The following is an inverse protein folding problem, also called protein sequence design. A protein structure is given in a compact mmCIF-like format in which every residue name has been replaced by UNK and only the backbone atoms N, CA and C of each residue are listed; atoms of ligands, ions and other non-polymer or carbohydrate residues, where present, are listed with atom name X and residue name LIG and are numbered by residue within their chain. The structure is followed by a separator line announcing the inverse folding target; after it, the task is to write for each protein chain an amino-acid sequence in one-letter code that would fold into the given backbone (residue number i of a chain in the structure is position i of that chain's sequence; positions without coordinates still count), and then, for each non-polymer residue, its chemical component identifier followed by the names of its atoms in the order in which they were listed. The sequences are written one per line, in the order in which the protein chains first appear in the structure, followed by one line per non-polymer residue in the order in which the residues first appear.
data_IF_636190077451
#
_entry.id   IF_636190077451
#
_cell.length_a   1.000
_cell.length_b   1.000
_cell.length_c   1.000
_cell.angle_alpha   90.00
_cell.angle_beta   90.00
_cell.angle_gamma   90.00
#
_symmetry.space_group_name_H-M   'P 1'
#
loop_
_entity.id
_entity.type
_entity.pdbx_description
1 polymer ?
#
# COMPACT_ATOMS: atom_id res chain seq x y z
N UNK A 1 -16.57 1.16 -13.10
CA UNK A 1 -15.37 0.43 -14.03
C UNK A 1 -13.87 0.98 -13.28
N UNK A 2 -14.10 -0.56 -13.68
CA UNK A 2 -12.75 -0.88 -12.62
C UNK A 2 -11.43 -1.13 -13.74
N UNK A 3 -10.38 -0.15 -13.04
CA UNK A 3 -9.15 0.07 -14.18
C UNK A 3 -7.96 -0.44 -13.94
N UNK A 4 -7.45 -1.10 -14.85
CA UNK A 4 -6.38 -1.74 -14.28
C UNK A 4 -6.40 -3.17 -13.65
N UNK A 5 -5.43 -4.28 -12.60
CA UNK A 5 -6.07 -4.88 -11.73
C UNK A 5 -6.46 -6.35 -12.81
N UNK A 6 -6.11 -6.35 -13.85
CA UNK A 6 -6.55 -7.86 -15.13
C UNK A 6 -6.02 -8.92 -14.14
N UNK A 7 -4.52 -8.63 -13.63
CA UNK A 7 -4.27 -10.10 -12.89
C UNK A 7 -4.85 -10.81 -11.72
N UNK A 8 -5.12 -9.34 -10.76
CA UNK A 8 -6.06 -9.74 -9.90
C UNK A 8 -7.37 -10.00 -9.93
N UNK A 9 -7.81 -9.45 -11.09
CA UNK A 9 -9.76 -10.04 -11.74
C UNK A 9 -9.49 -11.13 -11.78
N UNK A 10 -8.51 -11.87 -12.61
CA UNK A 10 -8.02 -12.90 -13.12
C UNK A 10 -7.96 -14.09 -11.58
N UNK A 11 -7.34 -13.82 -11.38
CA UNK A 11 -7.08 -14.73 -9.96
C UNK A 11 -8.57 -14.48 -9.07
N UNK A 12 -9.31 -13.75 -9.38
CA UNK A 12 -10.18 -13.71 -8.22
C UNK A 12 -11.37 -14.42 -9.01
N UNK A 13 -11.75 -14.33 -9.96
CA UNK A 13 -12.52 -15.01 -11.24
C UNK A 13 -11.61 -16.58 -10.73
N UNK A 14 -10.95 -16.91 -11.24
CA UNK A 14 -10.41 -18.45 -11.39
C UNK A 14 -11.11 -19.07 -10.34
N UNK A 15 -11.24 -18.37 -9.34
CA UNK A 15 -11.42 -19.30 -7.51
C UNK A 15 -13.51 -19.53 -8.14
N UNK A 16 -13.64 -18.88 -8.45
CA UNK A 16 -15.21 -19.02 -8.79
C UNK A 16 -15.31 -20.61 -9.52
N UNK A 17 -14.72 -20.67 -10.02
CA UNK A 17 -14.31 -22.05 -11.20
C UNK A 17 -14.09 -23.34 -10.53
N UNK A 18 -13.40 -22.64 -9.19
CA UNK A 18 -12.77 -24.05 -7.93
C UNK A 18 -13.87 -25.06 -7.31
N UNK A 19 -13.40 -26.54 -7.50
CA UNK A 19 -13.86 -27.55 -6.97
C UNK A 19 -14.06 -27.14 -5.06
N UNK A 20 -13.31 -26.60 -4.57
CA UNK A 20 -13.04 -26.26 -3.41
C UNK A 20 -13.52 -24.97 -2.99
N UNK A 21 -13.82 -25.35 -1.32
CA UNK A 21 -13.96 -23.72 -0.74
C UNK A 21 -13.19 -22.86 -0.57
N UNK A 22 -12.89 -21.58 -0.90
CA UNK A 22 -12.11 -20.36 -0.94
C UNK A 22 -11.85 -19.66 0.17
N UNK A 23 -10.69 -19.69 0.86
CA UNK A 23 -10.52 -18.65 1.61
C UNK A 23 -9.41 -17.53 1.38
N UNK A 24 -9.91 -16.54 0.75
CA UNK A 24 -9.64 -15.08 0.15
C UNK A 24 -8.57 -14.03 1.40
N UNK A 25 -7.87 -13.50 0.84
CA UNK A 25 -7.08 -12.40 2.02
C UNK A 25 -6.68 -11.75 0.82
N UNK A 26 -7.50 -10.25 0.87
CA UNK A 26 -7.14 -8.87 0.25
C UNK A 26 -6.77 -7.90 1.06
N UNK A 27 -5.38 -7.80 1.11
CA UNK A 27 -4.84 -6.94 1.99
C UNK A 27 -3.69 -6.03 1.17
N UNK A 28 -3.18 -5.27 1.89
CA UNK A 28 -2.29 -3.76 1.01
C UNK A 28 -2.63 -2.45 1.36
N UNK A 29 -1.99 -1.46 1.20
CA UNK A 29 -2.16 -0.41 1.75
C UNK A 29 -3.48 0.30 1.45
N UNK A 30 -4.18 1.46 2.65
CA UNK A 30 -5.34 2.35 2.29
C UNK A 30 -5.29 2.76 1.39
N UNK A 31 -6.51 3.07 0.85
CA UNK A 31 -6.86 3.73 -0.97
C UNK A 31 -6.18 3.12 -1.97
N UNK A 32 -6.29 1.89 -2.00
CA UNK A 32 -5.75 1.34 -3.02
C UNK A 32 -6.42 0.39 -3.66
N UNK A 33 -7.65 0.55 -3.65
CA UNK A 33 -9.36 0.31 -4.37
C UNK A 33 -9.51 -1.51 -3.32
N UNK A 34 -9.13 -2.22 -2.46
CA UNK A 34 -9.27 -3.42 -2.09
C UNK A 34 -10.30 -3.55 -2.55
N UNK A 35 -11.52 -3.11 -1.49
CA UNK A 35 -13.11 -3.09 -1.08
C UNK A 35 -13.65 -2.98 -2.77
N UNK A 36 -13.16 -1.68 -3.80
CA UNK A 36 -13.49 -1.79 -5.21
C UNK A 36 -13.63 -2.85 -6.11
N UNK A 37 -12.15 -3.53 -5.50
CA UNK A 37 -12.30 -4.75 -6.13
C UNK A 37 -12.97 -6.19 -6.29
N UNK A 38 -13.08 -6.37 -4.95
CA UNK A 38 -13.40 -7.78 -4.55
C UNK A 38 -14.86 -7.24 -4.92
N UNK A 39 -15.74 -6.05 -5.19
CA UNK A 39 -17.44 -5.90 -5.45
C UNK A 39 -17.18 -6.08 -6.91
N UNK A 40 -16.30 -5.65 -7.69
CA UNK A 40 -16.26 -5.65 -9.27
C UNK A 40 -16.36 -6.98 -9.40
N UNK A 41 -14.98 -8.02 -8.52
CA UNK A 41 -15.25 -9.28 -9.00
C UNK A 41 -16.44 -10.18 -8.91
N UNK A 42 -17.14 -10.14 -7.54
CA UNK A 42 -18.11 -10.86 -6.93
C UNK A 42 -19.69 -9.90 -7.03
N UNK A 43 -19.72 -8.98 -7.96
CA UNK A 43 -20.87 -8.39 -8.12
C UNK A 43 -22.16 -9.14 -7.91
N UNK A 44 -22.28 -10.34 -8.34
CA UNK A 44 -23.18 -11.09 -8.27
C UNK A 44 -23.72 -12.73 -7.57
N UNK A 45 -22.46 -12.31 -6.97
CA UNK A 45 -21.94 -13.34 -5.64
C UNK A 45 -22.34 -13.50 -4.43
N UNK A 46 -22.49 -12.54 -3.84
CA UNK A 46 -22.54 -12.06 -2.71
C UNK A 46 -23.66 -12.32 -1.84
N UNK A 47 -24.05 -13.24 -0.89
CA UNK A 47 -24.76 -13.70 -0.01
C UNK A 47 -24.66 -13.16 1.40
N UNK A 48 -23.19 -12.50 1.88
CA UNK A 48 -23.40 -11.66 3.01
C UNK A 48 -22.13 -11.00 2.89
N UNK A 49 -22.29 -9.98 3.72
CA UNK A 49 -21.37 -8.57 3.27
C UNK A 49 -21.34 -8.03 4.92
N UNK A 50 -20.56 -7.80 5.43
CA UNK A 50 -20.61 -6.85 6.66
C UNK A 50 -18.83 -6.10 6.63
N UNK A 51 -18.59 -4.89 7.05
CA UNK A 51 -17.55 -3.83 7.42
C UNK A 51 -17.39 -3.71 8.84
N UNK A 52 -16.18 -4.56 9.27
CA UNK A 52 -15.88 -3.88 10.59
C UNK A 52 -15.78 -2.32 10.76
N UNK A 53 -16.34 -2.09 12.28
CA UNK A 53 -16.24 -0.13 12.45
C UNK A 53 -15.09 0.46 12.91
N UNK A 54 -14.56 1.62 12.90
CA UNK A 54 -13.52 1.90 13.26
C UNK A 54 -14.11 2.51 14.81
N UNK A 55 -13.07 2.17 15.68
CA UNK A 55 -13.15 2.70 17.12
C UNK A 55 -14.62 2.34 17.86
N UNK A 56 -15.09 1.22 17.07
CA UNK A 56 -16.43 0.64 18.01
C UNK A 56 -16.17 -0.20 19.50
N UNK A 57 -16.59 -0.44 19.99
CA UNK A 57 -16.61 -1.44 20.91
C UNK A 57 -16.90 -2.86 20.78
N UNK A 58 -16.34 -3.83 20.90
CA UNK A 58 -16.75 -5.45 21.44
C UNK A 58 -18.62 -5.38 20.73
N UNK A 59 -19.32 -4.97 22.01
CA UNK A 59 -20.55 -4.67 21.98
C UNK A 59 -21.21 -4.37 20.20
N UNK A 60 -20.19 -3.22 20.23
CA UNK A 60 -21.11 -2.32 19.36
C UNK A 60 -20.53 -3.27 17.57
N UNK A 61 -19.66 -3.28 17.72
CA UNK A 61 -19.46 -4.62 16.35
C UNK A 61 -20.23 -5.62 16.30
N UNK A 62 -20.41 -6.38 17.15
CA UNK A 62 -21.65 -7.56 17.34
C UNK A 62 -22.87 -7.17 16.89
N UNK A 63 -23.50 -5.87 17.33
CA UNK A 63 -24.30 -5.66 16.85
C UNK A 63 -24.79 -5.30 15.41
N UNK A 64 -23.20 -4.42 14.95
CA UNK A 64 -23.71 -4.19 13.41
C UNK A 64 -23.47 -5.36 12.61
N UNK A 65 -22.73 -6.41 13.35
CA UNK A 65 -22.30 -7.64 12.42
C UNK A 65 -23.71 -8.62 12.10
N UNK A 66 -24.45 -8.76 13.60
CA UNK A 66 -26.02 -9.13 13.68
C UNK A 66 -26.95 -8.01 12.53
N UNK A 67 -27.03 -6.92 12.73
CA UNK A 67 -27.72 -6.25 11.91
C UNK A 67 -27.08 -6.49 10.16
N UNK A 68 -26.02 -6.52 10.08
CA UNK A 68 -25.89 -7.16 8.58
C UNK A 68 -26.47 -8.64 8.12
N UNK A 69 -26.26 -9.55 9.13
CA UNK A 69 -26.92 -10.77 8.80
C UNK A 69 -28.28 -10.93 8.51
N UNK A 70 -28.82 -9.41 9.36
CA UNK A 70 -30.84 -9.07 8.96
C UNK A 70 -30.65 -8.46 7.86
N UNK A 71 -30.07 -7.61 7.21
CA UNK A 71 -30.15 -6.95 6.17
C UNK A 71 -29.73 -8.06 4.66
N UNK A 72 -29.20 -8.98 5.43
CA UNK A 72 -28.44 -10.47 3.98
C UNK A 72 -29.86 -10.94 4.15
N UNK A 73 -30.93 -11.17 4.58
CA UNK A 73 -32.46 -11.73 4.74
C UNK A 73 -32.62 -13.01 6.11
N UNK A 74 -31.47 -12.92 7.05
CA UNK A 74 -31.36 -14.00 8.03
C UNK A 74 -32.81 -13.00 9.10
N UNK A 75 -33.37 -13.93 9.37
CA UNK A 75 -34.69 -13.32 10.36
C UNK A 75 -34.43 -13.24 11.62
N UNK A 76 -34.85 -12.29 12.84
CA UNK A 76 -34.68 -11.75 14.13
C UNK A 76 -34.17 -12.98 14.62
N UNK A 77 -32.86 -12.38 15.28
CA UNK A 77 -32.21 -13.33 16.29
C UNK A 77 -31.59 -12.48 17.44
N UNK A 78 -31.36 -13.63 18.68
CA UNK A 78 -31.03 -12.91 19.71
C UNK A 78 -29.48 -11.90 19.67
N UNK A 79 -29.27 -10.72 20.25
CA UNK A 79 -28.19 -10.50 20.35
C UNK A 79 -26.87 -11.02 20.45
N UNK A 80 -25.91 -11.72 20.08
CA UNK A 80 -24.68 -12.02 20.53
C UNK A 80 -24.00 -11.63 21.52
N UNK A 81 -23.01 -11.98 22.19
CA UNK A 81 -22.34 -11.67 23.28
C UNK A 81 -20.73 -11.95 23.07
N UNK A 82 -20.66 -12.94 22.15
CA UNK A 82 -19.58 -13.02 22.29
C UNK A 82 -19.15 -13.27 20.38
N UNK A 83 -18.05 -13.65 19.99
CA UNK A 83 -17.66 -13.56 18.09
C UNK A 83 -18.27 -15.13 17.91
N UNK A 84 -17.92 -15.67 18.65
CA UNK A 84 -18.18 -17.21 18.78
C UNK A 84 -20.04 -17.77 18.37
N UNK A 85 -20.52 -16.66 19.29
CA UNK A 85 -22.32 -16.81 18.97
C UNK A 85 -22.63 -16.24 17.42
N UNK A 86 -21.95 -14.83 17.39
CA UNK A 86 -21.88 -14.09 16.25
C UNK A 86 -21.69 -15.03 14.48
N UNK A 87 -20.62 -15.82 14.72
CA UNK A 87 -20.31 -16.48 13.83
C UNK A 87 -21.45 -17.80 13.59
N UNK A 88 -21.80 -17.97 15.03
CA UNK A 88 -23.07 -19.23 14.66
C UNK A 88 -24.41 -18.76 14.10
N UNK A 89 -24.15 -17.95 13.87
CA UNK A 89 -25.85 -17.16 13.49
C UNK A 89 -25.12 -17.14 12.05
N UNK A 90 -23.96 -16.38 11.62
CA UNK A 90 -23.62 -16.51 10.38
C UNK A 90 -23.54 -18.31 9.91
N UNK A 91 -23.20 -18.92 10.35
CA UNK A 91 -23.96 -20.58 9.95
C UNK A 91 -24.81 -20.96 9.63
N UNK A 92 -25.82 -20.76 10.79
CA UNK A 92 -27.10 -21.02 10.91
C UNK A 92 -27.49 -20.41 9.69
N UNK A 93 -27.64 -18.87 9.21
CA UNK A 93 -28.03 -18.26 8.06
C UNK A 93 -27.60 -19.12 6.62
N UNK A 94 -26.01 -19.03 6.83
CA UNK A 94 -25.47 -19.63 5.37
C UNK A 94 -26.26 -21.60 5.30
N UNK A 95 -26.54 -22.42 6.02
CA UNK A 95 -27.33 -23.26 6.40
C UNK A 95 -28.50 -23.55 5.39
N UNK A 96 -29.48 -22.08 5.53
CA UNK A 96 -30.55 -21.82 4.64
C UNK A 96 -30.90 -21.85 3.22
N UNK A 97 -28.98 -21.40 2.22
CA UNK A 97 -29.10 -21.39 1.47
C UNK A 97 -28.17 -23.31 1.05
N UNK A 98 -29.05 -23.93 -0.05
CA UNK A 98 -28.38 -25.38 -0.39
C UNK A 98 -27.63 -25.29 -0.82
N UNK A 99 -26.53 -26.21 -0.94
CA UNK A 99 -24.94 -26.13 -1.17
C UNK A 99 -25.50 -26.34 -3.16
N UNK A 100 -24.63 -25.62 -4.05
CA UNK A 100 -24.61 -25.67 -5.36
C UNK A 100 -23.49 -25.70 -6.00
N UNK A 101 -23.00 -25.77 -7.56
CA UNK A 101 -21.98 -25.67 -8.26
C UNK A 101 -21.71 -24.03 -7.99
N UNK A 102 -22.67 -23.14 -8.18
CA UNK A 102 -22.50 -21.46 -8.29
C UNK A 102 -21.81 -21.27 -6.72
N UNK A 103 -20.50 -20.75 -6.82
CA UNK A 103 -20.18 -20.05 -5.74
C UNK A 103 -21.00 -18.84 -5.10
N UNK A 104 -21.30 -18.94 -3.79
CA UNK A 104 -21.37 -18.05 -2.97
C UNK A 104 -20.35 -17.10 -1.97
N UNK A 105 -20.05 -15.56 -2.05
CA UNK A 105 -19.24 -15.39 -1.43
C UNK A 105 -19.48 -14.68 -0.49
N UNK A 106 -19.05 -14.62 0.64
CA UNK A 106 -19.09 -13.79 2.01
C UNK A 106 -17.85 -13.31 1.88
N UNK A 107 -18.26 -12.00 1.77
CA UNK A 107 -16.99 -10.92 2.38
C UNK A 107 -17.47 -9.94 3.61
N UNK A 108 -16.40 -9.48 4.17
CA UNK A 108 -16.14 -9.26 5.59
C UNK A 108 -14.89 -8.59 5.45
N UNK A 109 -15.30 -7.24 5.17
CA UNK A 109 -14.46 -5.82 4.99
C UNK A 109 -13.88 -5.10 6.43
N UNK A 110 -12.75 -4.60 6.03
CA UNK A 110 -12.03 -4.08 7.77
C UNK A 110 -11.96 -4.58 8.70
N UNK A 111 -11.54 -6.07 8.33
CA UNK A 111 -11.13 -7.00 9.54
C UNK A 111 -10.70 -6.83 10.59
N UNK A 112 -9.48 -6.36 10.62
CA UNK A 112 -8.83 -5.51 11.76
C UNK A 112 -9.21 -4.70 12.73
N UNK A 113 -10.58 -3.88 12.64
CA UNK A 113 -11.22 -3.41 13.11
C UNK A 113 -12.24 -4.45 14.42
N UNK A 114 -12.50 -5.49 14.12
CA UNK A 114 -13.36 -6.09 14.52
C UNK A 114 -12.79 -7.29 15.91
N UNK A 115 -11.03 -7.29 15.69
CA UNK A 115 -10.40 -7.92 16.65
C UNK A 115 -10.31 -6.23 17.60
N UNK A 116 -11.03 -6.56 18.41
CA UNK A 116 -11.00 -5.49 19.96
C UNK A 116 -10.62 -6.31 20.90
N UNK A 117 -9.63 -5.27 21.87
CA UNK A 117 -9.04 -6.17 23.00
C UNK A 117 -10.00 -7.41 23.77
N UNK A 118 -9.32 -8.73 23.77
CA UNK A 118 -9.89 -10.00 24.65
C UNK A 118 -11.59 -10.29 23.83
N UNK A 119 -11.26 -10.26 22.32
CA UNK A 119 -12.71 -10.43 21.70
C UNK A 119 -12.68 -11.74 21.10
N UNK A 120 -11.33 -12.29 21.27
CA UNK A 120 -11.18 -13.58 20.74
C UNK A 120 -11.71 -13.87 19.00
N UNK A 121 -11.49 -12.43 18.67
CA UNK A 121 -12.38 -12.42 17.04
C UNK A 121 -11.54 -13.33 16.19
N UNK A 122 -10.52 -13.50 16.09
CA UNK A 122 -9.55 -14.37 15.34
C UNK A 122 -9.57 -15.80 15.67
N UNK A 123 -9.84 -16.34 17.06
CA UNK A 123 -9.92 -17.76 17.44
C UNK A 123 -11.66 -17.96 16.83
N UNK A 124 -12.77 -16.88 17.02
CA UNK A 124 -13.98 -17.76 16.31
C UNK A 124 -13.68 -17.62 15.05
N UNK A 125 -13.30 -17.10 14.23
CA UNK A 125 -13.37 -16.75 12.59
C UNK A 125 -12.80 -18.31 12.16
N UNK A 126 -11.48 -19.31 13.14
CA UNK A 126 -10.68 -19.67 12.32
C UNK A 126 -11.63 -21.01 13.43
N UNK A 127 -12.15 -20.71 14.02
CA UNK A 127 -13.13 -22.23 13.94
C UNK A 127 -14.43 -21.93 13.25
N UNK A 128 -14.98 -21.06 12.68
CA UNK A 128 -16.12 -21.24 12.05
C UNK A 128 -15.68 -21.36 10.30
N UNK A 129 -14.37 -21.32 10.13
CA UNK A 129 -13.73 -21.56 9.01
C UNK A 129 -13.59 -23.02 9.17
N UNK A 130 -12.52 -23.69 9.93
CA UNK A 130 -12.13 -25.08 10.22
C UNK A 130 -13.58 -26.16 10.38
N UNK A 131 -14.38 -25.51 11.66
CA UNK A 131 -15.38 -26.02 11.72
C UNK A 131 -16.63 -27.11 10.74
N UNK A 132 -16.31 -25.87 9.96
CA UNK A 132 -17.71 -26.20 8.97
C UNK A 132 -17.71 -25.44 7.54
N UNK A 133 -17.15 -24.12 7.56
CA UNK A 133 -16.94 -23.34 5.87
C UNK A 133 -16.30 -24.05 5.01
N UNK A 134 -14.90 -24.61 5.31
CA UNK A 134 -14.10 -25.11 4.46
C UNK A 134 -14.81 -26.59 4.05
N UNK A 135 -15.89 -27.28 4.45
CA UNK A 135 -16.34 -27.85 4.02
C UNK A 135 -17.46 -27.99 3.11
N UNK A 136 -18.20 -27.05 2.92
CA UNK A 136 -19.00 -26.35 1.94
C UNK A 136 -18.23 -25.60 0.56
N UNK A 137 -18.09 -27.00 -0.18
CA UNK A 137 -17.60 -26.48 -1.56
C UNK A 137 -17.81 -24.98 -2.57
N UNK A 138 -19.26 -25.23 -2.04
CA UNK A 138 -19.62 -23.80 -2.51
C UNK A 138 -19.64 -22.09 -2.01
N UNK A 139 -18.67 -22.23 -1.30
CA UNK A 139 -18.03 -21.30 -0.21
C UNK A 139 -16.60 -20.93 -0.76
N UNK A 140 -17.09 -19.01 -1.01
CA UNK A 140 -15.55 -18.39 -0.98
C UNK A 140 -15.93 -17.38 0.16
N UNK A 141 -15.09 -17.45 1.01
CA UNK A 141 -15.07 -16.24 2.19
C UNK A 141 -13.78 -15.06 2.20
N UNK A 142 -14.15 -14.11 1.69
CA UNK A 142 -12.80 -13.13 1.25
C UNK A 142 -12.93 -12.20 2.39
N UNK A 143 -11.67 -11.93 2.75
CA UNK A 143 -11.28 -11.00 4.21
C UNK A 143 -10.47 -10.19 3.56
N UNK A 144 -11.02 -8.63 3.76
CA UNK A 144 -9.98 -7.60 3.87
C UNK A 144 -9.86 -6.54 4.75
N UNK A 145 -8.81 -5.63 4.45
CA UNK A 145 -8.42 -4.90 5.67
C UNK A 145 -7.59 -3.80 5.00
N UNK A 146 -7.33 -2.88 5.66
CA UNK A 146 -6.26 -1.72 5.46
C UNK A 146 -5.07 -1.44 6.15
N UNK A 147 -5.73 -1.99 7.50
CA UNK A 147 -4.18 -2.61 8.82
C UNK A 147 -3.34 -3.81 7.94
N UNK A 148 -2.64 -3.47 7.16
CA UNK A 148 -1.97 -4.51 6.46
C UNK A 148 -0.88 -5.19 7.23
N UNK A 149 -0.33 -4.96 8.45
CA UNK A 149 0.36 -5.45 9.32
C UNK A 149 -0.33 -6.49 10.29
N UNK A 150 -1.20 -5.77 10.45
CA UNK A 150 -2.58 -6.69 11.18
C UNK A 150 -3.06 -8.08 10.27
N UNK A 151 -3.43 -8.13 8.90
CA UNK A 151 -3.52 -8.96 8.17
C UNK A 151 -2.34 -9.93 7.95
N UNK A 152 -1.82 -9.37 7.72
CA UNK A 152 0.09 -10.45 7.79
C UNK A 152 0.04 -10.79 8.91
N UNK A 153 0.36 -10.25 10.54
CA UNK A 153 0.59 -11.04 11.70
C UNK A 153 -0.49 -12.22 12.01
N UNK A 154 -1.86 -11.61 11.57
CA UNK A 154 -3.08 -12.18 12.37
C UNK A 154 -3.47 -13.27 11.48
N UNK A 155 -3.33 -13.31 10.06
CA UNK A 155 -3.95 -14.57 9.31
C UNK A 155 -2.76 -14.84 8.33
N UNK A 156 -1.75 -13.77 7.45
CA UNK A 156 -1.00 -14.55 6.63
C UNK A 156 0.29 -15.26 7.24
N UNK A 157 0.41 -14.99 8.14
CA UNK A 157 1.93 -15.39 8.85
C UNK A 157 1.49 -15.98 10.42
N UNK A 158 0.30 -16.60 10.46
CA UNK A 158 -0.32 -16.60 12.01
C UNK A 158 -0.19 -18.12 11.84
N UNK A 159 0.67 -18.57 12.77
CA UNK A 159 1.19 -20.07 13.53
C UNK A 159 -0.20 -20.71 13.79
N UNK A 160 -1.19 -19.82 14.21
CA UNK A 160 -1.98 -20.48 14.99
C UNK A 160 -3.02 -21.40 14.08
N UNK A 161 -4.34 -21.43 14.10
CA UNK A 161 -5.64 -22.39 13.30
C UNK A 161 -5.95 -21.95 12.25
N UNK A 162 -5.39 -20.41 11.38
CA UNK A 162 -5.77 -19.85 10.40
C UNK A 162 -4.25 -20.17 9.24
N UNK A 163 -3.48 -20.67 10.10
CA UNK A 163 -2.00 -21.23 9.34
C UNK A 163 -2.37 -22.14 8.35
N UNK A 164 -1.85 -21.53 7.09
CA UNK A 164 -2.19 -22.76 5.92
C UNK A 164 -3.35 -22.77 5.19
N UNK A 165 -4.47 -21.51 5.82
CA UNK A 165 -5.84 -22.02 5.58
C UNK A 165 -6.10 -20.81 4.25
N UNK A 166 -5.65 -20.17 4.21
CA UNK A 166 -5.88 -19.23 3.01
C UNK A 166 -5.36 -19.74 1.76
N UNK A 167 -6.34 -20.19 0.59
CA UNK A 167 -6.35 -20.48 -0.79
C UNK A 167 -5.77 -19.49 -1.02
N UNK A 168 -5.71 -18.09 -1.37
CA UNK A 168 -5.92 -17.21 -1.89
C UNK A 168 -5.16 -15.85 -1.53
N UNK A 169 -3.90 -15.16 -1.69
CA UNK A 169 -3.71 -13.84 -0.78
C UNK A 169 -3.57 -12.79 -1.99
N UNK A 170 -3.91 -12.21 -1.59
CA UNK A 170 -3.91 -11.09 -2.73
C UNK A 170 -3.56 -9.39 -2.11
N UNK A 171 -2.19 -9.36 -2.62
CA UNK A 171 -1.47 -8.10 -2.04
C UNK A 171 -1.51 -7.16 -2.74
N UNK A 172 -2.58 -6.54 -2.83
CA UNK A 172 -3.24 -5.16 -3.74
C UNK A 172 -2.17 -3.62 -3.91
N UNK A 173 -1.46 -3.88 -4.39
CA UNK A 173 -0.42 -2.65 -4.76
C UNK A 173 -0.76 -1.49 -5.28
N UNK A 174 -0.18 -0.16 -5.16
CA UNK A 174 -0.15 0.81 -5.71
C UNK A 174 -0.43 0.97 -7.48
N UNK A 175 -1.17 1.28 -7.53
CA UNK A 175 -1.20 1.35 -9.45
C UNK A 175 0.02 1.82 -9.94
N UNK A 176 0.16 1.03 -10.94
CA UNK A 176 1.76 1.38 -12.04
C UNK A 176 1.55 2.56 -12.34
N UNK A 177 2.47 3.15 -13.45
CA UNK A 177 2.58 4.22 -14.32
C UNK A 177 1.42 3.93 -15.39
N UNK A 178 1.27 2.61 -15.66
CA UNK A 178 0.55 2.31 -16.92
C UNK A 178 -1.12 2.53 -16.31
N UNK A 179 -1.36 1.38 -15.61
CA UNK A 179 -2.80 2.00 -14.67
C UNK A 179 -3.13 3.42 -14.49
N UNK A 180 -2.12 3.82 -14.09
CA UNK A 180 -2.41 5.68 -13.98
C UNK A 180 -2.43 6.48 -15.23
N UNK A 181 -1.95 5.83 -16.46
CA UNK A 181 -2.47 6.18 -17.74
C UNK A 181 -3.62 6.31 -18.27
N UNK A 182 -4.54 4.58 -17.93
CA UNK A 182 -5.73 4.34 -18.48
C UNK A 182 -6.49 4.63 -17.43
N UNK A 183 -6.05 5.19 -16.08
CA UNK A 183 -7.20 5.93 -15.40
C UNK A 183 -7.40 7.55 -15.81
N UNK A 184 -6.11 7.81 -16.49
CA UNK A 184 -6.11 9.12 -17.12
C UNK A 184 -7.34 9.30 -18.19
N UNK A 185 -6.86 8.30 -18.90
CA UNK A 185 -7.73 7.82 -20.21
C UNK A 185 -9.16 7.80 -19.81
N UNK A 186 -9.23 6.76 -18.88
CA UNK A 186 -10.96 5.91 -18.87
C UNK A 186 -11.44 7.74 -17.80
N UNK A 187 -10.71 8.45 -17.24
CA UNK A 187 -11.03 9.48 -17.08
C UNK A 187 -11.24 10.75 -18.12
N UNK A 188 -11.06 11.06 -18.90
CA UNK A 188 -10.69 11.70 -19.76
C UNK A 188 -9.88 13.17 -19.52
N UNK A 189 -9.13 12.94 -18.80
CA UNK A 189 -7.92 13.98 -18.21
C UNK A 189 -7.39 14.46 -19.11
N UNK A 190 -6.78 14.02 -20.39
CA UNK A 190 -6.28 15.02 -21.46
C UNK A 190 -4.71 14.47 -21.10
N UNK A 191 -4.22 13.68 -19.95
CA UNK A 191 -2.93 14.26 -19.91
C UNK A 191 -1.63 13.49 -20.37
N UNK A 192 -0.87 13.89 -20.96
CA UNK A 192 0.13 13.25 -21.80
C UNK A 192 1.21 11.98 -20.93
N UNK A 193 2.07 11.46 -21.62
CA UNK A 193 3.11 10.62 -20.21
C UNK A 193 3.89 11.04 -19.46
N UNK A 194 4.16 12.82 -19.85
CA UNK A 194 4.94 13.42 -19.02
C UNK A 194 4.13 13.90 -18.12
N UNK A 195 2.54 14.43 -18.35
CA UNK A 195 2.27 14.64 -16.93
C UNK A 195 2.05 13.83 -16.10
N UNK A 196 1.45 12.52 -16.48
CA UNK A 196 1.02 11.40 -15.47
C UNK A 196 2.38 10.98 -14.79
N UNK A 197 3.31 11.46 -15.11
CA UNK A 197 4.74 10.83 -14.37
C UNK A 197 4.97 12.14 -13.74
N UNK A 198 4.51 13.12 -13.82
CA UNK A 198 4.71 14.33 -12.63
C UNK A 198 3.81 14.36 -11.54
N UNK A 199 2.08 13.53 -12.27
CA UNK A 199 1.56 13.53 -11.12
C UNK A 199 1.53 12.21 -10.33
N UNK A 200 2.16 11.35 -10.94
CA UNK A 200 2.67 9.85 -10.00
C UNK A 200 3.39 10.10 -8.99
N UNK A 201 4.72 11.23 -9.59
CA UNK A 201 5.62 11.42 -8.73
C UNK A 201 5.46 12.19 -6.94
N UNK A 202 3.90 12.69 -6.96
CA UNK A 202 3.40 13.13 -6.15
C UNK A 202 2.54 12.10 -5.26
N UNK A 203 1.56 11.84 -6.37
CA UNK A 203 0.35 11.35 -5.85
C UNK A 203 0.57 9.73 -5.65
N UNK A 204 1.98 9.10 -6.09
CA UNK A 204 2.44 7.63 -6.39
C UNK A 204 0.85 6.84 -7.28
N UNK A 205 0.65 5.64 -6.89
CA UNK A 205 -0.39 4.87 -7.64
C UNK A 205 -1.35 5.05 -6.89
N UNK A 206 -1.62 5.87 -5.75
CA UNK A 206 -2.93 5.56 -4.87
C UNK A 206 -4.28 6.38 -5.86
N UNK A 207 -5.31 5.30 -6.23
CA UNK A 207 -6.09 5.31 -6.70
C UNK A 207 -7.14 6.80 -6.10
N UNK A 208 -7.41 6.66 -4.92
CA UNK A 208 -8.32 7.33 -4.10
C UNK A 208 -7.60 9.00 -4.45
N UNK A 209 -6.16 8.93 -4.66
CA UNK A 209 -5.31 10.59 -4.58
C UNK A 209 -5.83 11.31 -6.46
N UNK A 210 -6.07 9.94 -7.46
CA UNK A 210 -5.86 10.27 -8.59
C UNK A 210 -7.38 10.50 -9.10
N UNK A 211 -8.36 10.11 -7.92
CA UNK A 211 -10.15 10.51 -8.34
C UNK A 211 -10.12 12.34 -7.52
N UNK A 212 -9.29 12.94 -7.62
CA UNK A 212 -9.59 14.38 -7.14
C UNK A 212 -8.82 15.15 -8.19
N UNK A 213 -8.54 14.83 -9.31
CA UNK A 213 -7.63 15.29 -10.74
C UNK A 213 -8.88 15.83 -11.61
N UNK A 214 -9.27 17.14 -11.59
CA UNK A 214 -10.07 17.50 -12.81
C UNK A 214 -9.37 17.86 -14.10
N UNK A 215 -10.59 17.11 -14.90
CA UNK A 215 -10.62 17.58 -16.42
C UNK A 215 -10.57 18.64 -16.37
N UNK A 216 -9.78 19.33 -17.93
CA UNK A 216 -9.40 20.61 -17.77
C UNK A 216 -8.77 21.11 -17.10
N UNK A 217 -7.83 20.61 -16.74
CA UNK A 217 -6.92 21.62 -15.46
C UNK A 217 -5.78 20.93 -15.86
N UNK A 218 -4.61 21.49 -16.17
CA UNK A 218 -3.33 21.06 -16.02
C UNK A 218 -2.95 20.11 -14.58
N UNK A 219 -1.77 19.64 -14.36
CA UNK A 219 -1.30 19.32 -13.38
C UNK A 219 -1.24 19.71 -12.26
N UNK A 220 -0.19 21.40 -12.62
CA UNK A 220 -0.53 22.38 -11.47
C UNK A 220 -1.17 23.02 -11.41
N UNK A 221 -2.21 23.11 -11.52
CA UNK A 221 -3.62 23.72 -11.33
C UNK A 221 -4.44 22.90 -10.26
N UNK A 222 -4.27 21.39 -10.34
CA UNK A 222 -5.08 20.84 -9.83
C UNK A 222 -3.85 20.02 -8.51
N UNK A 223 -2.75 20.37 -8.80
CA UNK A 223 -2.14 20.37 -7.48
C UNK A 223 -2.18 21.71 -6.49
N UNK A 224 -2.49 22.27 -6.98
CA UNK A 224 -2.90 23.77 -6.31
C UNK A 224 -4.07 23.72 -5.29
N UNK A 225 -5.08 23.00 -5.91
CA UNK A 225 -6.12 22.89 -5.42
C UNK A 225 -6.29 21.33 -4.38
N UNK A 226 -5.88 21.02 -4.74
CA UNK A 226 -5.67 19.26 -3.82
C UNK A 226 -4.78 19.48 -2.63
N UNK A 227 -3.77 20.18 -2.85
CA UNK A 227 -2.55 20.42 -1.77
C UNK A 227 -2.28 21.73 -1.05
N UNK A 228 -3.22 22.81 -1.76
CA UNK A 228 -2.68 24.11 -0.86
C UNK A 228 -3.71 24.96 -0.93
N UNK A 229 -4.94 25.03 -1.43
CA UNK A 229 -5.90 25.72 -1.73
C UNK A 229 -6.50 25.26 -0.24
N UNK A 230 -7.36 26.14 0.57
CA UNK A 230 -8.21 26.01 1.65
C UNK A 230 -9.48 24.87 1.31
N UNK A 231 -9.55 23.66 2.11
CA UNK A 231 -10.24 22.90 1.59
C UNK A 231 -10.17 21.94 0.91
N UNK A 232 -8.42 21.54 0.43
CA UNK A 232 -8.13 21.10 -0.46
C UNK A 232 -8.08 19.55 0.13
N UNK A 233 -8.41 18.55 -0.58
CA UNK A 233 -8.91 17.41 -0.54
C UNK A 233 -7.52 16.28 -0.02
N UNK A 234 -6.59 16.95 -0.05
CA UNK A 234 -5.46 15.95 0.67
C UNK A 234 -4.29 17.08 1.59
N UNK A 235 -4.55 18.23 1.84
CA UNK A 235 -4.03 19.11 2.45
C UNK A 235 -3.96 18.51 3.98
N UNK A 236 -5.20 17.83 4.23
CA UNK A 236 -4.94 16.79 5.95
C UNK A 236 -4.92 15.63 6.07
N UNK A 237 -4.24 15.32 4.77
CA UNK A 237 -4.21 13.73 4.61
C UNK A 237 -3.22 13.12 5.44
N UNK A 238 -1.85 13.84 5.60
CA UNK A 238 -0.95 13.06 6.08
C UNK A 238 -1.24 12.61 7.63
N UNK A 239 -1.74 13.91 8.44
CA UNK A 239 -2.53 13.29 9.49
C UNK A 239 -3.36 12.22 9.60
N UNK A 240 -4.22 12.32 8.78
CA UNK A 240 -5.48 11.50 8.65
C UNK A 240 -5.26 9.87 8.13
N UNK A 241 -4.27 9.70 7.40
CA UNK A 241 -3.77 8.28 6.77
C UNK A 241 -3.07 7.77 8.24
N UNK A 242 -1.81 8.48 8.88
CA UNK A 242 -0.87 7.89 9.70
C UNK A 242 -1.73 7.60 10.84
N UNK A 243 -3.16 8.35 11.54
CA UNK A 243 -3.57 7.71 12.62
C UNK A 243 -4.59 6.65 12.01
N UNK A 244 -5.20 6.63 11.40
CA UNK A 244 -6.04 5.29 10.64
C UNK A 244 -5.51 4.36 10.39
N UNK A 245 -4.39 4.31 9.69
CA UNK A 245 -3.56 2.82 10.06
C UNK A 245 -2.92 2.52 11.12
N UNK A 246 -2.24 3.53 11.99
CA UNK A 246 -1.72 2.68 13.12
C UNK A 246 -2.15 3.25 14.82
N UNK A 247 -2.79 2.44 15.49
CA UNK A 247 -3.42 2.53 16.92
C UNK A 247 -2.16 3.59 18.03
N UNK A 248 -1.00 3.46 17.56
CA UNK A 248 -0.21 4.33 17.89
C UNK A 248 0.68 5.19 17.45
N UNK A 249 0.37 6.26 16.00
CA UNK A 249 1.00 6.61 15.30
C UNK A 249 1.97 7.40 15.37
N UNK A 250 2.50 7.78 16.59
CA UNK A 250 3.79 9.11 17.07
C UNK A 250 4.97 8.52 16.89
N UNK A 251 4.99 7.05 17.00
CA UNK A 251 6.37 6.16 16.33
C UNK A 251 6.61 5.85 15.16
N UNK A 252 5.35 5.94 14.51
CA UNK A 252 5.51 6.12 13.03
C UNK A 252 5.77 7.21 12.68
N UNK A 253 5.25 8.11 12.77
CA UNK A 253 5.56 9.52 11.98
C UNK A 253 6.85 10.44 12.53
N UNK A 254 7.38 9.80 13.80
CA UNK A 254 8.67 10.31 14.20
C UNK A 254 9.59 10.00 12.98
N UNK A 255 9.87 8.33 12.89
CA UNK A 255 10.42 7.51 11.93
C UNK A 255 10.43 8.19 10.60
N UNK A 256 9.49 8.65 10.38
CA UNK A 256 9.04 8.70 8.97
C UNK A 256 9.49 10.54 8.82
N UNK A 257 9.46 11.19 9.69
CA UNK A 257 10.02 12.80 9.85
C UNK A 257 11.29 12.16 9.88
N UNK A 258 12.07 11.78 10.74
CA UNK A 258 13.42 11.55 10.20
C UNK A 258 13.81 10.78 9.25
N UNK A 259 13.24 10.25 8.45
CA UNK A 259 13.74 9.72 7.16
C UNK A 259 13.75 10.80 6.01
N UNK A 260 12.97 11.38 6.07
CA UNK A 260 12.28 12.50 5.17
C UNK A 260 13.71 13.37 5.44
N UNK A 261 14.15 13.69 6.36
CA UNK A 261 14.98 14.38 6.56
C UNK A 261 16.56 14.42 5.83
N UNK A 262 16.44 13.02 5.25
CA UNK A 262 17.81 12.17 5.00
C UNK A 262 17.15 11.27 3.69
N UNK A 263 17.23 11.91 2.59
CA UNK A 263 16.69 10.85 1.22
C UNK A 263 17.60 9.72 1.04
N UNK A 264 18.49 9.68 1.57
CA UNK A 264 19.05 8.30 1.05
C UNK A 264 19.13 7.51 1.97
N UNK A 265 18.18 7.15 3.17
CA UNK A 265 18.04 6.75 4.29
C UNK A 265 18.87 6.77 5.85
N UNK A 266 18.60 6.21 6.13
CA UNK A 266 19.26 6.04 7.36
C UNK A 266 19.54 4.37 8.14
N UNK A 267 20.82 4.06 8.50
CA UNK A 267 20.57 2.78 9.57
C UNK A 267 19.54 3.26 10.88
N UNK A 268 20.04 1.60 11.55
CA UNK A 268 18.68 1.65 12.42
C UNK A 268 19.54 2.85 13.71
N UNK A 269 20.57 2.88 13.98
CA UNK A 269 21.13 3.90 15.06
C UNK A 269 21.06 5.00 14.86
N UNK A 270 21.50 5.52 13.30
CA UNK A 270 21.63 6.79 13.02
C UNK A 270 19.50 7.35 13.01
N UNK A 271 18.66 6.68 12.79
CA UNK A 271 17.47 6.31 12.51
C UNK A 271 16.68 6.64 14.03
N UNK A 272 17.47 6.23 15.32
CA UNK A 272 16.81 6.20 16.77
C UNK A 272 17.35 7.49 17.00
N UNK A 273 18.83 8.40 16.69
CA UNK A 273 19.37 9.15 16.99
C UNK A 273 18.79 10.31 16.32
N UNK A 274 18.11 10.37 15.24
CA UNK A 274 17.53 11.24 14.61
C UNK A 274 16.12 11.70 14.95
N UNK A 275 15.53 10.62 14.97
CA UNK A 275 13.83 10.56 15.62
C UNK A 275 13.73 10.42 16.98
N UNK A 276 14.46 10.58 17.80
CA UNK A 276 15.01 10.73 19.38
C UNK A 276 14.15 9.67 20.39
N UNK A 277 14.00 8.31 19.16
CA UNK A 277 13.13 7.47 19.80
C UNK A 277 14.01 6.33 20.67
N UNK A 278 13.50 5.19 21.53
CA UNK A 278 14.75 4.45 22.50
C UNK A 278 14.51 2.86 21.81
N UNK A 279 15.11 2.65 21.50
CA UNK A 279 15.78 1.05 21.28
C UNK A 279 15.21 -0.29 22.21
N UNK A 280 13.33 -0.10 21.21
CA UNK A 280 12.61 -1.33 21.90
C UNK A 280 11.45 -1.85 20.93
N UNK A 281 11.12 -2.59 21.94
CA UNK A 281 9.86 -3.16 21.28
C UNK A 281 8.98 -2.60 20.56
N UNK A 282 8.73 -1.55 20.76
CA UNK A 282 7.53 -0.84 20.01
C UNK A 282 8.17 0.28 18.72
N UNK A 283 9.76 0.52 18.73
CA UNK A 283 10.38 1.24 17.55
C UNK A 283 10.42 -0.04 16.35
N UNK A 284 11.21 -1.25 16.94
CA UNK A 284 10.97 -2.15 15.77
C UNK A 284 9.59 -2.52 15.29
N UNK A 285 8.54 -2.46 16.03
CA UNK A 285 6.97 -2.92 15.26
C UNK A 285 7.10 -2.22 14.35
N UNK A 286 6.86 -0.77 14.67
CA UNK A 286 6.75 0.20 14.21
C UNK A 286 7.44 0.48 12.42
N UNK A 287 8.70 0.84 12.82
CA UNK A 287 9.29 -0.09 11.28
C UNK A 287 9.14 -0.88 10.37
N UNK A 288 8.98 -1.93 10.89
CA UNK A 288 8.17 -3.47 10.46
C UNK A 288 6.60 -2.88 9.91
N UNK A 289 6.18 -2.41 10.43
CA UNK A 289 4.42 -2.08 10.03
C UNK A 289 5.07 -0.67 8.84
N UNK A 290 5.87 0.08 8.75
CA UNK A 290 5.90 1.11 8.14
C UNK A 290 6.15 0.32 6.64
N UNK A 291 7.32 -0.41 6.62
CA UNK A 291 7.79 -1.44 5.36
C UNK A 291 6.45 -2.50 5.16
N UNK A 292 6.17 -2.75 5.88
CA UNK A 292 5.05 -4.01 5.49
C UNK A 292 3.55 -3.24 4.97
N UNK A 293 3.22 -2.27 5.24
CA UNK A 293 2.74 -1.23 4.69
C UNK A 293 3.44 -0.53 3.35
N UNK A 294 4.23 -0.47 2.88
CA UNK A 294 5.10 -0.12 1.89
C UNK A 294 5.52 1.55 1.80
N UNK A 295 5.48 2.30 3.19
CA UNK A 295 6.18 3.75 3.40
C UNK A 295 7.88 3.55 3.24
N UNK A 296 8.25 2.71 3.43
CA UNK A 296 9.89 2.52 3.95
C UNK A 296 10.12 1.10 2.93
N UNK A 297 11.21 1.44 2.93
CA UNK A 297 11.73 -0.02 1.96
C UNK A 297 12.87 -0.08 2.94
N UNK A 298 13.85 -1.55 3.14
CA UNK A 298 15.02 -1.94 3.82
C UNK A 298 15.41 -2.47 2.84
N UNK A 299 16.51 -2.24 2.76
CA UNK A 299 18.08 -2.50 1.88
C UNK A 299 19.60 -2.20 2.33
N UNK A 300 20.22 -4.13 2.15
CA UNK A 300 22.01 -3.37 2.06
C UNK A 300 22.27 -3.54 1.28
N UNK A 301 22.99 -2.42 1.50
CA UNK A 301 24.17 -1.93 0.67
C UNK A 301 25.37 -3.14 -0.13
N UNK A 302 25.61 -3.39 -0.75
CA UNK A 302 26.71 -4.02 -1.98
C UNK A 302 27.47 -4.60 -0.58
N UNK A 303 27.98 -5.48 -0.28
CA UNK A 303 29.03 -5.91 0.12
C UNK A 303 28.96 -5.03 2.14
N UNK A 304 28.28 -5.01 2.57
CA UNK A 304 27.28 -4.55 3.94
C UNK A 304 26.74 -5.79 4.85
N UNK A 305 26.37 -5.90 6.09
CA UNK A 305 25.91 -6.92 6.80
C UNK A 305 24.57 -6.78 6.74
N UNK A 306 23.64 -7.79 6.48
CA UNK A 306 22.44 -7.03 7.32
C UNK A 306 22.14 -6.37 8.46
N UNK A 307 23.08 -6.37 9.58
CA UNK A 307 22.83 -5.32 10.51
C UNK A 307 23.15 -3.97 10.29
N UNK A 308 23.52 -3.74 9.25
CA UNK A 308 23.88 -2.10 8.43
C UNK A 308 22.66 -1.79 7.23
N UNK A 309 21.70 -3.01 7.57
CA UNK A 309 20.50 -2.08 7.01
C UNK A 309 19.70 -1.03 6.68
N UNK A 310 19.64 -0.46 5.67
CA UNK A 310 19.09 1.67 5.80
C UNK A 310 17.71 0.93 5.48
N UNK A 311 17.40 1.93 6.24
CA UNK A 311 15.51 2.42 6.31
C UNK A 311 15.78 3.22 5.38
N UNK A 312 14.77 3.62 4.11
CA UNK A 312 14.75 4.71 3.50
C UNK A 312 12.95 4.85 3.25
N UNK A 313 12.97 6.16 3.17
CA UNK A 313 11.16 6.61 2.48
C UNK A 313 10.97 6.36 1.49
N UNK A 314 10.17 5.85 0.84
CA UNK A 314 9.71 5.30 -0.74
C UNK A 314 7.65 6.14 -0.69
N UNK A 315 7.19 6.65 -0.01
CA UNK A 315 6.29 6.61 -0.44
C UNK A 315 6.27 7.97 -0.86
N UNK A 316 5.60 8.45 -1.91
CA UNK A 316 5.38 9.51 -2.82
C UNK A 316 4.98 10.82 -2.55
N UNK A 317 3.66 10.29 -1.69
CA UNK A 317 2.51 11.90 -1.14
C UNK A 317 3.14 12.14 0.27
N UNK A 318 4.11 10.92 1.05
CA UNK A 318 4.89 11.33 2.42
C UNK A 318 5.74 12.45 1.72
N UNK A 319 6.78 12.06 0.96
CA UNK A 319 7.78 12.74 0.33
C UNK A 319 7.22 14.56 -0.08
N UNK A 320 6.09 14.44 -0.80
CA UNK A 320 5.91 15.57 -1.32
C UNK A 320 5.42 16.27 -0.12
N UNK A 321 4.55 16.16 0.85
CA UNK A 321 4.38 16.23 1.97
C UNK A 321 5.38 16.85 2.85
N UNK A 322 6.82 16.53 3.11
CA UNK A 322 7.28 17.19 3.98
C UNK A 322 8.48 18.25 2.78
N UNK A 323 8.34 17.76 1.11
CA UNK A 323 9.24 18.71 0.36
C UNK A 323 8.68 20.00 0.12
N UNK A 324 6.72 20.02 0.01
CA UNK A 324 6.36 21.28 -0.46
C UNK A 324 5.04 21.11 0.51
N UNK A 325 4.17 20.79 0.86
CA UNK A 325 2.94 21.12 1.61
C UNK A 325 3.39 21.44 3.03
N UNK A 326 4.28 20.45 3.83
CA UNK A 326 4.50 21.34 5.27
C UNK A 326 5.55 22.74 5.23
N UNK A 327 5.93 22.97 4.09
CA UNK A 327 6.74 24.28 3.88
C UNK A 327 6.38 25.36 3.56
N UNK A 328 4.54 25.14 3.36
CA UNK A 328 3.69 26.49 2.77
C UNK A 328 3.55 27.23 3.96
N UNK A 329 4.28 27.32 4.73
CA UNK A 329 3.98 27.85 6.19
C UNK A 329 3.11 29.16 6.05
N UNK A 330 3.14 29.86 4.38
CA UNK A 330 2.70 31.20 4.61
C UNK A 330 1.17 31.10 3.54
N UNK A 331 0.60 29.99 3.57
CA UNK A 331 -0.54 29.39 2.93
C UNK A 331 -0.78 30.04 1.52
N UNK A 332 0.53 29.86 0.67
CA UNK A 332 0.37 30.40 -0.59
C UNK A 332 -0.40 29.19 -1.48
N UNK A 333 -1.85 29.64 -2.09
CA UNK A 333 -2.56 28.64 -2.84
C UNK A 333 -2.01 28.26 -4.09
N UNK A 334 -1.51 28.39 -4.16
CA UNK A 334 -0.61 28.90 -5.93
C UNK A 334 1.24 28.17 -5.85
N UNK A 335 1.22 27.86 -4.53
CA UNK A 335 2.61 27.34 -4.35
C UNK A 335 3.01 26.63 -4.81
N UNK A 336 2.50 25.62 -5.87
CA UNK A 336 2.98 24.58 -6.50
C UNK A 336 3.29 25.18 -8.11
N UNK A 337 2.26 26.11 -8.44
CA UNK A 337 2.52 26.69 -9.59
C UNK A 337 3.59 28.04 -9.83
N UNK A 338 3.52 28.07 -9.03
CA UNK A 338 4.52 29.36 -8.68
C UNK A 338 6.24 29.43 -8.10
N UNK A 339 5.88 27.67 -7.96
CA UNK A 339 7.36 26.97 -7.63
C UNK A 339 7.83 26.54 -9.51
N UNK A 340 6.76 26.10 -10.18
CA UNK A 340 7.44 25.14 -11.33
C UNK A 340 8.16 26.63 -12.03
N UNK A 341 9.45 25.43 -12.72
CA UNK A 341 11.24 25.94 -13.15
C UNK A 341 11.99 26.32 -12.08
N UNK A 342 11.90 26.19 -11.02
CA UNK A 342 12.70 26.65 -10.06
C UNK A 342 13.74 25.69 -9.51
N UNK A 343 14.65 25.87 -9.19
CA UNK A 343 15.47 24.53 -8.30
C UNK A 343 15.29 23.97 -8.07
N UNK A 344 14.37 24.10 -6.68
CA UNK A 344 13.84 23.41 -5.98
C UNK A 344 13.31 22.41 -6.79
N UNK A 345 12.14 22.79 -7.44
CA UNK A 345 11.37 21.66 -8.31
C UNK A 345 11.99 20.88 -9.26
N UNK A 346 12.84 21.26 -9.64
CA UNK A 346 13.82 20.13 -10.49
C UNK A 346 14.76 19.44 -9.72
N UNK A 347 15.24 19.53 -8.80
CA UNK A 347 15.79 19.16 -7.64
C UNK A 347 14.93 17.66 -7.02
N UNK A 348 13.65 18.48 -6.77
CA UNK A 348 12.72 17.29 -6.15
C UNK A 348 12.18 16.08 -7.46
N UNK A 349 12.12 17.00 -8.58
CA UNK A 349 11.45 16.48 -10.03
C UNK A 349 12.81 15.03 -10.25
N UNK A 350 14.17 15.24 -10.09
CA UNK A 350 15.25 13.98 -10.34
C UNK A 350 15.10 13.18 -9.39
N UNK A 351 14.89 13.42 -7.67
CA UNK A 351 15.22 12.10 -6.87
C UNK A 351 13.78 11.41 -6.64
N UNK A 352 12.47 12.21 -7.35
CA UNK A 352 10.91 11.38 -7.27
C UNK A 352 10.90 10.69 -8.56
N UNK A 353 11.83 11.38 -9.97
CA UNK A 353 11.87 10.08 -10.76
C UNK A 353 12.71 8.71 -10.63
N UNK A 354 13.72 9.04 -10.18
CA UNK A 354 14.82 7.84 -9.57
C UNK A 354 13.65 6.95 -8.47
N UNK A 355 13.00 7.67 -7.49
CA UNK A 355 11.92 6.32 -6.61
C UNK A 355 11.23 5.92 -7.93
N UNK A 356 10.83 6.61 -8.10
CA UNK A 356 9.41 6.30 -9.38
C UNK A 356 9.89 4.89 -10.37
N UNK A 357 11.58 5.09 -10.65
CA UNK A 357 12.24 3.91 -12.08
C UNK A 357 12.22 3.07 -10.35
N UNK A 358 12.80 2.77 -9.61
CA UNK A 358 12.91 1.65 -8.38
C UNK A 358 11.38 1.35 -7.73
N UNK A 359 10.47 1.73 -8.25
CA UNK A 359 8.98 1.39 -8.14
C UNK A 359 8.76 0.21 -9.35
N UNK A 360 9.35 0.41 -10.27
CA UNK A 360 9.30 0.25 -11.47
C UNK A 360 9.95 -1.04 -11.78
N UNK A 361 10.85 -1.48 -10.99
CA UNK A 361 12.13 -2.79 -11.59
C UNK A 361 11.43 -3.61 -12.35
N UNK A 362 10.47 -4.35 -12.13
CA UNK A 362 9.80 -5.16 -13.00
C UNK A 362 9.37 -4.81 -14.51
N UNK A 363 8.59 -3.64 -14.13
CA UNK A 363 8.85 -2.97 -15.80
C UNK A 363 9.89 -2.82 -16.66
N UNK A 364 10.74 -2.01 -15.59
CA UNK A 364 11.93 -1.89 -16.37
C UNK A 364 12.84 -2.90 -16.94
N UNK A 365 12.88 -4.17 -16.19
CA UNK A 365 13.39 -5.47 -16.65
C UNK A 365 12.56 -6.30 -17.48
N UNK A 366 11.14 -5.60 -17.74
CA UNK A 366 10.23 -6.46 -18.79
C UNK A 366 10.61 -5.63 -20.16
N UNK A 367 11.18 -4.20 -19.93
CA UNK A 367 10.98 -3.89 -21.20
C UNK A 367 12.23 -3.66 -21.85
N UNK A 368 13.30 -4.10 -21.14
CA UNK A 368 14.91 -4.31 -20.96
C UNK A 368 15.12 -6.35 -21.31
N UNK A 369 13.88 -6.71 -21.77
CA UNK A 369 13.53 -8.46 -21.91
C UNK A 369 14.26 -9.48 -21.25
N UNK A 370 14.70 -9.17 -20.14
CA UNK A 370 15.14 -10.18 -19.10
C UNK A 370 14.58 -9.98 -17.65
N UNK A 371 13.58 -10.61 -17.71
CA UNK A 371 11.98 -10.21 -16.77
C UNK A 371 12.42 -11.57 -15.68
N UNK A 372 12.74 -12.81 -16.93
CA UNK A 372 12.78 -13.68 -16.07
C UNK A 372 14.42 -14.40 -15.47
N UNK A 373 15.39 -13.28 -15.83
CA UNK A 373 16.51 -13.51 -14.83
C UNK A 373 16.25 -13.11 -13.68
N UNK A 374 16.92 -14.25 -12.48
CA UNK A 374 17.27 -13.73 -11.57
C UNK A 374 18.11 -12.51 -11.13
N UNK A 375 17.54 -11.33 -10.66
CA UNK A 375 18.63 -10.16 -10.42
C UNK A 375 18.14 -9.49 -9.52
N UNK A 376 19.31 -8.68 -8.33
CA UNK A 376 19.36 -8.19 -7.11
C UNK A 376 19.34 -6.55 -7.94
N UNK A 377 18.77 -5.70 -7.02
CA UNK A 377 18.50 -4.27 -7.45
C UNK A 377 19.13 -3.21 -6.55
N UNK A 378 20.18 -2.67 -6.42
CA UNK A 378 20.86 -1.73 -5.83
C UNK A 378 20.74 -0.15 -6.53
N UNK A 379 21.64 0.92 -5.29
CA UNK A 379 21.92 1.54 -5.88
C UNK A 379 23.51 1.72 -4.99
N UNK A 380 24.75 2.81 -6.41
CA UNK A 380 25.87 2.61 -5.45
C UNK A 380 26.68 4.13 -5.27
N UNK A 381 27.19 4.30 -4.63
CA UNK A 381 28.04 5.46 -4.70
C UNK A 381 29.17 5.48 -3.86
N UNK A 382 29.79 6.44 -4.72
CA UNK A 382 31.78 6.65 -4.65
C UNK A 382 31.85 7.88 -4.14
N UNK A 383 32.30 8.29 -2.85
CA UNK A 383 32.40 8.95 -2.46
C UNK A 383 34.01 9.36 -2.50
N UNK A 384 33.93 10.64 -3.65
CA UNK A 384 35.35 11.45 -4.05
C UNK A 384 36.33 11.20 -2.66
N UNK A 385 37.79 11.49 -2.89
CA UNK A 385 38.73 11.51 -2.00
C UNK A 385 39.11 13.33 -2.04
N UNK A 386 39.58 13.52 -0.67
CA UNK A 386 40.20 15.07 -1.14
C UNK A 386 41.61 14.90 0.12
N UNK A 387 42.75 15.05 -0.76
CA UNK A 387 43.86 15.41 -0.40
C UNK A 387 43.88 16.03 1.45
N UNK A 388 44.06 15.05 2.34
CA UNK A 388 44.12 15.63 3.41
C UNK A 388 44.87 16.90 4.34
N UNK A 389 46.20 17.15 3.38
CA UNK A 389 46.92 18.72 3.53
C UNK A 389 46.59 19.43 2.80
N UNK A 390 46.01 19.37 1.72
CA UNK A 390 45.66 20.25 0.72
C UNK A 390 43.83 20.56 0.54
N UNK A 391 43.31 19.53 1.14
CA UNK A 391 42.27 20.17 0.31
C UNK A 391 41.67 19.89 -0.92
N UNK A 392 42.88 19.66 -1.63
CA UNK A 392 42.10 19.06 -3.27
C UNK A 392 41.70 17.94 -3.63
N UNK A 393 40.72 18.12 -4.43
CA UNK A 393 40.07 16.44 -4.90
C UNK A 393 41.00 15.89 -5.87
N UNK A 394 41.17 14.33 -4.94
CA UNK A 394 42.35 13.61 -4.97
C UNK A 394 41.25 12.72 -6.55
N UNK A 395 39.74 12.14 -5.99
CA UNK A 395 39.04 11.55 -7.10
C UNK A 395 37.77 12.40 -6.72
N UNK A 396 37.27 12.15 -7.96
CA UNK A 396 35.76 12.72 -8.20
C UNK A 396 34.88 11.87 -7.32
N UNK A 397 33.94 11.90 -7.11
CA UNK A 397 32.57 11.51 -6.53
C UNK A 397 31.65 11.13 -7.72
N UNK A 398 31.41 9.64 -7.48
CA UNK A 398 30.26 8.65 -8.25
C UNK A 398 28.98 7.93 -7.86
N UNK A 399 27.66 8.43 -8.39
CA UNK A 399 26.66 7.84 -8.04
C UNK A 399 25.84 7.17 -9.43
N UNK A 400 25.50 5.75 -9.01
CA UNK A 400 24.39 5.26 -10.13
C UNK A 400 23.39 5.00 -9.01
N UNK A 401 21.87 5.53 -9.85
CA UNK A 401 20.75 5.47 -9.52
C UNK A 401 20.38 3.87 -9.11
N UNK A 402 20.20 3.13 -10.21
CA UNK A 402 19.82 1.94 -10.42
C UNK A 402 20.89 1.17 -11.13
N UNK A 403 21.50 0.16 -10.19
CA UNK A 403 22.20 -0.85 -10.74
C UNK A 403 21.06 -2.23 -10.68
N UNK A 404 21.38 -3.30 -11.92
CA UNK A 404 20.66 -4.40 -11.86
C UNK A 404 21.70 -5.14 -11.80
N UNK A 405 22.01 -6.25 -10.70
CA UNK A 405 23.21 -7.32 -11.16
C UNK A 405 22.28 -8.47 -11.31
N UNK A 406 22.35 -8.82 -12.56
CA UNK A 406 22.04 -10.20 -12.88
C UNK A 406 22.91 -11.78 -12.58
N UNK A 407 22.04 -12.57 -12.26
CA UNK A 407 23.00 -13.97 -11.72
C UNK A 407 23.72 -14.32 -13.28
N UNK A 408 24.10 -13.34 -14.44
CA UNK A 408 23.95 -14.70 -15.31
C UNK A 408 26.16 -13.66 -15.69
N UNK A 409 26.41 -12.65 -14.75
CA UNK A 409 27.57 -12.08 -14.73
C UNK A 409 27.13 -10.71 -15.89
N UNK A 410 26.32 -10.42 -16.01
CA UNK A 410 25.22 -8.93 -16.33
C UNK A 410 25.01 -7.99 -15.42
N UNK A 411 25.78 -7.18 -15.63
CA UNK A 411 24.90 -5.95 -14.39
C UNK A 411 24.38 -4.61 -15.40
N UNK A 412 23.76 -4.61 -15.31
CA UNK A 412 22.80 -2.97 -15.65
C UNK A 412 22.87 -1.82 -15.31
N UNK A 413 23.64 -0.28 -15.70
CA UNK A 413 23.65 0.14 -15.24
C UNK A 413 22.93 1.36 -15.72
N UNK A 414 21.84 2.25 -14.93
CA UNK A 414 20.74 2.83 -15.22
C UNK A 414 21.26 4.13 -14.39
N UNK A 415 20.93 5.39 -15.01
CA UNK A 415 21.39 6.62 -14.85
C UNK A 415 19.95 7.31 -14.62
N UNK A 416 19.36 7.81 -13.91
CA UNK A 416 18.68 8.62 -14.68
C UNK A 416 18.62 10.41 -14.33
N UNK A 417 18.18 10.57 -15.87
CA UNK A 417 18.08 12.35 -16.21
C UNK A 417 16.75 12.29 -17.09
N UNK A 418 16.42 13.70 -16.07
CA UNK A 418 15.50 14.32 -16.76
C UNK A 418 14.99 14.96 -18.17
N UNK A 419 16.32 15.12 -18.38
CA UNK A 419 16.98 16.31 -19.32
C UNK A 419 17.18 15.84 -20.92
N UNK A 420 16.26 15.15 -21.32
CA UNK A 420 15.76 14.71 -22.69
C UNK A 420 15.55 13.18 -22.62
N UNK A 421 14.32 12.55 -21.94
CA UNK A 421 13.81 11.46 -22.14
C UNK A 421 12.43 11.65 -22.79
N UNK A 422 12.41 10.71 -24.01
CA UNK A 422 11.30 10.53 -24.46
C UNK A 422 10.25 9.60 -23.59
N UNK A 423 9.55 10.02 -22.49
CA UNK A 423 8.55 8.57 -22.08
C UNK A 423 7.58 7.86 -22.85
N UNK A 424 7.67 7.11 -23.16
CA UNK A 424 6.32 5.92 -23.36
C UNK A 424 6.46 5.11 -22.06
N UNK A 425 5.38 5.45 -21.80
CA UNK A 425 4.57 4.69 -20.84
C UNK A 425 3.63 3.38 -21.48
N UNK A 426 4.29 2.29 -21.60
CA UNK A 426 4.07 0.82 -22.39
C UNK A 426 2.94 0.37 -21.34
#
# INVERSE_FOLDING_TARGET
MLIGRENEMATLHGLLTSDESQFVAVYGRRRVGKTFLIREAYKSYFIFQHTGTYGATRRQQLANFRESLYLAGMGKSAMPKTWSEAFGLLWNFLKTFPESEEKKVIFIDELPWMDTPKSNFVRSLDHFWNAWASMRKDLILVICGSATSWIIDNVVMNYGGLHNRLTCKVFLQPFTLRECKQYCEAKNLGYMDRQVLEAYMALGGIPYYWSFLKKGKSVAQNFDRIFFQPGGELVQEFDALYASLFKKPRCHIAIITALAKKKQGLIREELLKTSRLTDNADFSKALQELEQCGFIRKFTAIGKKTKDATFQLIDNYTLFYFDFISENTNGDEHFWSSSAGSAIHYSWAGRAFERVCMQHVNQIKEALGFSAVISSVHSWSYKGTKDPSTGKTLTKGAQIDMLIDRNDDTINLLTSSLKNIHFVIG
#
